data_IF_055178058924
#
_entry.id   IF_055178058924
#
_cell.length_a   1.000
_cell.length_b   1.000
_cell.length_c   1.000
_cell.angle_alpha   90.00
_cell.angle_beta   90.00
_cell.angle_gamma   90.00
#
_symmetry.space_group_name_H-M   'P 1'
#
loop_
_entity.id
_entity.type
_entity.pdbx_description
1 polymer ?
#
# COMPACT_ATOMS: atom_id res chain seq x y z
N UNK A 1 -22.54 73.98 -38.80
CA UNK A 1 -22.33 72.26 -38.25
C UNK A 1 -23.50 72.59 -36.77
N UNK A 2 -24.70 71.89 -37.21
CA UNK A 2 -25.40 71.44 -36.38
C UNK A 2 -24.88 70.80 -35.12
N UNK A 3 -24.84 71.71 -34.14
CA UNK A 3 -25.05 71.07 -32.34
C UNK A 3 -25.88 70.01 -32.27
N UNK A 4 -26.28 68.41 -32.57
CA UNK A 4 -26.64 67.45 -32.27
C UNK A 4 -26.68 67.03 -30.69
N UNK A 5 -27.57 67.82 -29.94
CA UNK A 5 -27.63 67.11 -28.09
C UNK A 5 -28.27 66.01 -28.50
N UNK A 6 -27.85 65.07 -28.09
CA UNK A 6 -28.52 63.19 -27.88
C UNK A 6 -28.35 63.20 -26.65
N UNK A 7 -29.01 63.30 -25.40
CA UNK A 7 -28.93 62.88 -24.31
C UNK A 7 -28.42 61.29 -24.04
N UNK A 8 -28.38 60.54 -25.13
CA UNK A 8 -28.12 59.51 -24.68
C UNK A 8 -26.26 59.47 -24.97
N UNK A 9 -26.03 60.57 -25.89
CA UNK A 9 -24.45 60.49 -25.85
C UNK A 9 -23.67 61.18 -24.78
N UNK A 10 -24.39 61.70 -23.74
CA UNK A 10 -23.65 62.62 -23.22
C UNK A 10 -23.50 61.44 -21.57
N UNK A 11 -24.01 60.64 -21.53
CA UNK A 11 -24.44 59.51 -20.40
C UNK A 11 -23.44 58.26 -21.09
N UNK A 12 -22.70 58.45 -22.33
CA UNK A 12 -21.82 57.23 -22.83
C UNK A 12 -20.20 57.85 -22.58
N UNK A 13 -20.28 59.33 -22.52
CA UNK A 13 -18.96 59.99 -22.53
C UNK A 13 -18.57 60.09 -20.78
N UNK A 14 -19.36 60.23 -20.17
CA UNK A 14 -19.42 60.48 -19.11
C UNK A 14 -18.85 59.23 -18.16
N UNK A 15 -19.48 57.97 -18.34
CA UNK A 15 -19.20 56.43 -18.23
C UNK A 15 -18.23 55.93 -18.85
N UNK A 16 -17.27 56.71 -20.42
CA UNK A 16 -16.20 55.96 -20.37
C UNK A 16 -15.05 56.89 -19.86
N UNK A 17 -15.05 58.13 -19.25
CA UNK A 17 -14.36 58.85 -18.90
C UNK A 17 -13.86 58.08 -17.29
N UNK A 18 -14.83 57.63 -16.73
CA UNK A 18 -15.15 56.52 -15.20
C UNK A 18 -14.78 55.50 -15.59
N UNK A 19 -14.79 54.63 -17.05
CA UNK A 19 -13.83 53.75 -16.82
C UNK A 19 -12.50 53.85 -16.90
N UNK A 20 -11.74 54.98 -18.08
CA UNK A 20 -10.70 55.58 -18.06
C UNK A 20 -9.47 56.26 -16.44
N UNK A 21 -10.18 56.50 -15.83
CA UNK A 21 -10.16 56.87 -14.25
C UNK A 21 -9.80 55.86 -13.30
N UNK A 22 -11.10 54.77 -13.58
CA UNK A 22 -11.21 53.22 -12.68
C UNK A 22 -9.26 52.65 -13.08
N UNK A 23 -9.32 52.84 -14.85
CA UNK A 23 -8.15 51.78 -15.45
C UNK A 23 -6.84 52.49 -15.41
N UNK A 24 -6.81 54.04 -14.69
CA UNK A 24 -5.59 54.30 -14.17
C UNK A 24 -5.26 54.24 -12.79
N UNK A 25 -6.59 53.57 -11.71
CA UNK A 25 -6.23 53.45 -10.84
C UNK A 25 -6.00 52.29 -10.04
N UNK A 26 -6.34 51.35 -11.30
CA UNK A 26 -6.23 49.95 -11.39
C UNK A 26 -5.24 48.81 -12.04
N UNK A 27 -4.32 48.19 -11.95
CA UNK A 27 -3.37 47.40 -12.34
C UNK A 27 -4.19 46.52 -13.34
N UNK A 28 -5.28 46.52 -13.28
CA UNK A 28 -6.10 45.69 -14.26
C UNK A 28 -7.30 45.79 -14.48
N UNK A 29 -7.69 45.87 -15.95
CA UNK A 29 -9.05 46.55 -15.94
C UNK A 29 -10.39 45.23 -15.96
N UNK A 30 -10.53 44.96 -14.46
CA UNK A 30 -11.30 43.97 -14.10
C UNK A 30 -12.39 44.53 -13.80
N UNK A 31 -13.16 44.84 -14.20
CA UNK A 31 -14.61 45.60 -14.03
C UNK A 31 -15.73 44.30 -13.57
N UNK A 32 -15.78 44.04 -12.03
CA UNK A 32 -17.02 42.92 -11.70
C UNK A 32 -18.58 43.77 -12.12
N UNK A 33 -19.47 42.79 -13.01
CA UNK A 33 -20.92 43.20 -12.62
C UNK A 33 -21.39 43.45 -11.50
N UNK A 34 -22.18 44.73 -11.61
CA UNK A 34 -22.90 45.54 -10.51
C UNK A 34 -21.88 46.53 -9.71
N UNK A 35 -20.27 46.83 -10.04
CA UNK A 35 -19.65 47.45 -9.60
C UNK A 35 -20.19 48.81 -9.78
N UNK A 36 -19.58 49.75 -8.29
CA UNK A 36 -20.36 51.11 -8.41
C UNK A 36 -19.24 51.68 -8.23
N UNK A 37 -18.78 52.96 -9.47
CA UNK A 37 -17.45 53.79 -9.14
C UNK A 37 -18.31 55.17 -9.40
N UNK A 38 -17.51 55.52 -8.29
CA UNK A 38 -17.95 57.36 -8.28
C UNK A 38 -19.30 57.29 -8.25
N UNK A 39 -20.11 56.94 -7.34
CA UNK A 39 -21.63 56.47 -7.81
C UNK A 39 -21.85 55.95 -8.74
N UNK A 40 -21.51 55.97 -10.07
CA UNK A 40 -22.36 54.85 -11.14
C UNK A 40 -22.07 54.09 -11.42
N UNK A 41 -22.87 53.25 -11.89
CA UNK A 41 -22.68 51.56 -12.16
C UNK A 41 -22.33 51.13 -13.31
N UNK A 42 -21.06 51.40 -13.51
CA UNK A 42 -19.82 50.71 -14.22
C UNK A 42 -19.97 49.70 -14.46
N UNK A 43 -19.93 49.07 -13.64
CA UNK A 43 -19.75 47.12 -13.96
C UNK A 43 -21.26 46.89 -14.50
N UNK A 44 -22.35 47.51 -14.41
CA UNK A 44 -23.91 47.03 -15.25
C UNK A 44 -23.57 47.99 -17.03
N UNK A 45 -22.39 49.18 -16.98
CA UNK A 45 -22.31 49.88 -18.14
C UNK A 45 -21.45 49.01 -18.85
N UNK A 46 -20.48 49.00 -18.41
CA UNK A 46 -19.31 47.69 -18.95
C UNK A 46 -19.93 46.58 -19.59
N UNK A 47 -20.96 45.89 -19.27
CA UNK A 47 -21.41 44.57 -19.23
C UNK A 47 -22.33 45.38 -20.37
N UNK A 48 -22.82 46.49 -21.00
CA UNK A 48 -24.15 46.91 -21.63
C UNK A 48 -23.15 47.21 -22.93
N UNK A 49 -22.24 47.54 -23.23
CA UNK A 49 -20.88 47.98 -23.96
C UNK A 49 -20.62 46.30 -24.59
N UNK A 50 -20.27 45.99 -23.97
CA UNK A 50 -19.93 44.37 -24.04
C UNK A 50 -21.35 43.36 -25.35
N UNK A 51 -22.42 43.41 -24.79
CA UNK A 51 -23.48 43.28 -25.13
C UNK A 51 -23.59 44.27 -26.80
N UNK A 52 -23.43 45.12 -26.76
CA UNK A 52 -23.88 45.90 -27.69
C UNK A 52 -22.31 45.75 -28.76
N UNK A 53 -21.27 45.37 -28.35
CA UNK A 53 -20.21 45.17 -29.57
C UNK A 53 -20.90 43.40 -29.72
N UNK A 54 -20.91 42.33 -28.97
CA UNK A 54 -21.72 41.13 -29.37
C UNK A 54 -22.88 41.37 -30.97
N UNK A 55 -23.91 42.24 -30.72
CA UNK A 55 -24.93 42.59 -31.63
C UNK A 55 -24.68 42.77 -32.20
N UNK A 56 -23.27 43.61 -32.95
CA UNK A 56 -23.01 44.30 -33.56
C UNK A 56 -23.87 45.80 -33.72
N UNK A 57 -24.31 46.48 -32.57
CA UNK A 57 -24.96 47.96 -32.39
C UNK A 57 -23.95 48.56 -31.86
N UNK A 58 -22.99 48.59 -31.65
CA UNK A 58 -22.14 49.72 -30.66
C UNK A 58 -21.45 50.55 -32.28
N UNK A 59 -21.45 51.61 -32.47
CA UNK A 59 -20.75 52.63 -33.08
C UNK A 59 -19.04 52.43 -32.98
N UNK A 60 -18.55 52.07 -34.32
CA UNK A 60 -17.00 51.86 -34.87
C UNK A 60 -16.30 52.82 -33.66
N UNK A 61 -16.84 53.82 -33.66
CA UNK A 61 -15.84 55.13 -32.42
C UNK A 61 -15.78 54.82 -31.34
N UNK A 62 -16.91 54.20 -30.86
CA UNK A 62 -16.84 53.64 -29.22
C UNK A 62 -16.26 52.25 -29.31
N UNK A 63 -16.36 51.59 -29.93
CA UNK A 63 -15.56 50.14 -29.94
C UNK A 63 -14.24 51.07 -30.31
N UNK A 64 -14.09 51.46 -31.01
CA UNK A 64 -12.28 52.07 -31.25
C UNK A 64 -11.32 52.91 -30.22
N UNK A 65 -12.58 53.63 -29.04
CA UNK A 65 -12.32 54.24 -27.97
C UNK A 65 -12.11 53.13 -27.14
N UNK A 66 -12.68 52.00 -27.16
CA UNK A 66 -12.99 51.05 -25.76
C UNK A 66 -11.70 49.82 -25.65
N UNK A 67 -11.56 50.08 -27.33
CA UNK A 67 -10.21 49.10 -27.93
C UNK A 67 -8.60 49.84 -27.14
N UNK A 68 -9.04 51.17 -27.54
CA UNK A 68 -7.75 51.83 -26.63
C UNK A 68 -7.45 51.90 -25.70
N UNK A 69 -7.86 51.26 -24.41
CA UNK A 69 -7.85 51.39 -22.96
C UNK A 69 -7.28 49.78 -22.91
N UNK A 70 -6.40 50.15 -22.16
CA UNK A 70 -4.99 48.80 -21.94
C UNK A 70 -5.78 48.01 -21.20
N UNK A 71 -5.71 46.10 -20.76
CA UNK A 71 -6.66 45.52 -20.50
C UNK A 71 -8.23 45.81 -20.85
N UNK A 72 -8.57 46.24 -21.84
CA UNK A 72 -9.67 46.35 -22.58
C UNK A 72 -10.15 44.83 -23.16
N UNK A 73 -11.20 44.12 -22.72
CA UNK A 73 -11.54 42.67 -23.63
C UNK A 73 -13.16 42.70 -23.54
N UNK A 74 -13.49 42.22 -24.88
CA UNK A 74 -14.96 41.98 -25.32
C UNK A 74 -15.31 40.90 -24.76
N UNK A 75 -14.68 40.05 -24.41
CA UNK A 75 -15.42 38.39 -23.19
C UNK A 75 -14.25 37.88 -23.13
N UNK A 76 -13.81 38.79 -21.37
CA UNK A 76 -13.26 38.03 -20.69
C UNK A 76 -13.44 37.13 -20.25
N UNK A 77 -14.62 36.23 -20.08
CA UNK A 77 -15.35 34.93 -19.90
C UNK A 77 -14.11 33.72 -20.63
N UNK A 78 -14.55 34.03 -21.78
CA UNK A 78 -14.03 33.60 -22.71
C UNK A 78 -12.77 33.40 -23.02
N UNK A 79 -11.72 34.59 -22.86
CA UNK A 79 -10.03 34.52 -22.81
C UNK A 79 -9.35 33.87 -21.43
N UNK A 80 -10.23 34.03 -20.46
CA UNK A 80 -10.12 33.21 -19.14
C UNK A 80 -10.30 31.46 -19.78
N UNK A 81 -10.93 30.92 -20.54
CA UNK A 81 -10.98 30.31 -20.68
C UNK A 81 -10.50 29.70 -21.53
N UNK A 82 -10.07 30.34 -22.67
CA UNK A 82 -9.29 30.01 -23.77
C UNK A 82 -7.66 29.75 -23.24
N UNK A 83 -7.00 30.76 -22.21
CA UNK A 83 -5.80 30.53 -21.01
C UNK A 83 -6.04 28.95 -20.62
N UNK A 84 -7.15 29.01 -19.63
CA UNK A 84 -7.16 27.33 -19.16
C UNK A 84 -6.83 26.27 -20.31
N UNK A 85 -6.95 26.69 -21.34
CA UNK A 85 -7.64 25.48 -22.04
C UNK A 85 -6.31 25.88 -23.06
N UNK A 86 -5.12 26.41 -23.11
CA UNK A 86 -4.42 26.63 -23.65
C UNK A 86 -3.08 26.15 -22.84
N UNK A 87 -2.88 26.75 -21.33
CA UNK A 87 -2.28 26.18 -20.37
C UNK A 87 -2.35 24.28 -19.60
N UNK A 88 -3.64 23.59 -20.11
CA UNK A 88 -3.73 22.67 -20.24
C UNK A 88 -3.21 21.76 -21.37
N UNK A 89 -3.37 22.36 -22.72
CA UNK A 89 -2.59 21.88 -23.85
C UNK A 89 -0.96 21.62 -23.61
N UNK A 90 -0.85 22.69 -22.71
CA UNK A 90 1.24 22.98 -22.40
C UNK A 90 1.23 21.55 -21.33
N UNK A 91 0.33 21.64 -20.42
CA UNK A 91 0.16 20.10 -19.52
C UNK A 91 0.47 19.14 -20.06
N UNK A 92 -0.70 18.89 -21.10
CA UNK A 92 -0.94 17.46 -21.77
C UNK A 92 0.69 17.05 -21.95
N UNK A 93 1.35 18.16 -22.90
CA UNK A 93 2.49 17.93 -23.66
C UNK A 93 3.27 17.60 -22.90
N UNK A 94 3.37 18.00 -21.73
CA UNK A 94 4.75 17.97 -21.05
C UNK A 94 4.57 17.00 -20.03
N UNK A 95 3.53 16.52 -19.40
CA UNK A 95 3.42 15.39 -18.83
C UNK A 95 2.93 13.85 -18.88
N UNK A 96 2.00 14.19 -20.56
CA UNK A 96 1.50 12.91 -20.73
C UNK A 96 0.80 12.71 -20.54
N UNK A 97 -0.27 13.66 -19.93
CA UNK A 97 -1.65 13.62 -19.60
C UNK A 97 -2.43 14.67 -18.51
N UNK A 98 -3.68 14.39 -18.86
CA UNK A 98 -4.72 15.60 -18.49
C UNK A 98 -5.28 15.72 -16.90
N UNK A 99 -3.86 14.48 -16.40
CA UNK A 99 -4.23 14.44 -14.51
C UNK A 99 -3.49 16.20 -13.95
N UNK A 100 -4.02 16.89 -14.12
CA UNK A 100 -3.48 18.04 -13.71
C UNK A 100 -3.83 18.55 -11.89
N UNK A 101 -2.99 18.36 -10.87
CA UNK A 101 -2.98 18.13 -9.69
C UNK A 101 -4.24 19.45 -8.85
N UNK A 102 -4.57 19.16 -8.25
CA UNK A 102 -5.85 20.34 -7.72
C UNK A 102 -4.66 21.70 -7.00
N UNK A 103 -3.56 22.17 -6.55
CA UNK A 103 -3.40 22.89 -6.39
C UNK A 103 -2.18 23.34 -7.52
N UNK A 104 -2.32 22.75 -8.49
CA UNK A 104 -1.29 23.30 -9.85
C UNK A 104 -1.61 24.57 -10.22
N UNK A 105 -0.51 25.55 -9.99
CA UNK A 105 -0.47 26.65 -10.68
C UNK A 105 0.38 27.05 -11.82
N UNK A 106 -0.02 27.78 -13.02
CA UNK A 106 1.02 28.52 -14.06
C UNK A 106 1.39 29.03 -14.52
N UNK A 107 1.92 30.25 -14.41
CA UNK A 107 1.58 31.82 -13.89
C UNK A 107 0.42 32.62 -13.33
N UNK A 108 0.55 32.18 -12.45
CA UNK A 108 -0.45 32.78 -11.24
C UNK A 108 -2.12 31.80 -11.84
N UNK A 109 -2.33 31.06 -12.81
CA UNK A 109 -3.36 30.58 -12.91
C UNK A 109 -3.31 29.22 -12.74
N UNK A 110 -4.53 29.22 -11.39
CA UNK A 110 -4.94 28.18 -10.86
C UNK A 110 -5.77 26.64 -12.12
N UNK A 111 -4.69 26.02 -12.84
CA UNK A 111 -4.93 25.27 -13.70
C UNK A 111 -5.76 24.26 -12.97
N UNK A 112 -5.24 23.40 -11.54
CA UNK A 112 -5.69 22.43 -11.11
C UNK A 112 -7.65 22.86 -11.36
N UNK A 113 -7.80 23.82 -10.04
CA UNK A 113 -9.26 24.28 -9.85
C UNK A 113 -9.87 24.64 -11.24
N UNK A 114 -9.53 24.97 -12.05
CA UNK A 114 -9.70 25.10 -13.79
C UNK A 114 -10.59 23.91 -14.36
N UNK A 115 -9.24 22.79 -14.54
CA UNK A 115 -9.54 21.20 -14.66
C UNK A 115 -11.20 21.06 -14.28
N UNK A 116 -11.10 20.70 -12.67
CA UNK A 116 -12.26 20.37 -12.08
C UNK A 116 -13.10 21.26 -12.38
N UNK A 117 -13.22 22.32 -12.30
CA UNK A 117 -14.40 22.85 -12.38
C UNK A 117 -14.99 22.84 -14.12
N UNK A 118 -13.85 22.31 -15.01
CA UNK A 118 -14.75 21.92 -16.29
C UNK A 118 -15.17 20.63 -16.42
N UNK A 119 -14.61 19.66 -15.76
CA UNK A 119 -15.32 18.03 -15.23
C UNK A 119 -16.75 18.06 -14.39
N UNK A 120 -16.25 19.30 -13.90
CA UNK A 120 -17.79 19.63 -12.86
C UNK A 120 -19.16 20.48 -13.62
N UNK A 121 -18.59 20.87 -14.26
CA UNK A 121 -19.53 21.82 -15.60
C UNK A 121 -20.11 20.71 -16.53
N UNK A 122 -19.51 19.40 -17.17
CA UNK A 122 -19.82 18.28 -18.03
C UNK A 122 -20.55 17.56 -16.80
N UNK A 123 -20.69 16.68 -15.75
CA UNK A 123 -21.04 16.17 -14.58
C UNK A 123 -22.63 16.80 -14.35
N UNK A 124 -22.54 18.22 -14.30
CA UNK A 124 -24.17 18.83 -14.34
C UNK A 124 -24.60 19.37 -15.61
N UNK A 125 -24.24 18.98 -16.47
CA UNK A 125 -24.57 19.68 -18.08
C UNK A 125 -24.48 20.56 -18.14
N UNK A 126 -24.17 21.29 -18.00
CA UNK A 126 -23.38 23.32 -18.32
C UNK A 126 -22.55 23.40 -19.11
N UNK A 127 -22.27 22.33 -19.53
CA UNK A 127 -21.15 22.84 -20.66
C UNK A 127 -21.27 23.23 -21.89
N UNK A 128 -20.59 24.43 -22.48
CA UNK A 128 -21.18 24.24 -23.81
C UNK A 128 -20.55 23.28 -24.68
N UNK A 129 -21.38 22.77 -26.01
CA UNK A 129 -20.63 21.20 -26.95
C UNK A 129 -19.53 21.71 -27.19
N UNK A 130 -19.32 22.83 -28.07
CA UNK A 130 -17.77 23.25 -28.24
C UNK A 130 -16.52 22.74 -27.26
N UNK A 131 -16.60 23.28 -26.14
CA UNK A 131 -16.28 23.18 -25.03
C UNK A 131 -15.54 21.87 -24.42
N UNK A 132 -16.92 20.96 -24.52
CA UNK A 132 -16.74 19.55 -24.23
C UNK A 132 -16.08 18.86 -25.65
N UNK A 133 -16.04 19.34 -27.00
CA UNK A 133 -15.45 18.57 -27.96
C UNK A 133 -14.09 18.98 -27.99
N UNK A 134 -13.54 20.16 -27.16
CA UNK A 134 -12.25 20.66 -27.54
C UNK A 134 -11.50 20.06 -26.24
N UNK A 135 -12.06 19.36 -24.93
CA UNK A 135 -11.72 18.81 -23.81
C UNK A 135 -11.26 17.73 -24.27
N UNK A 136 -12.42 16.92 -24.88
CA UNK A 136 -12.41 15.80 -25.56
C UNK A 136 -11.02 14.94 -26.66
N UNK A 137 -10.80 16.25 -27.18
CA UNK A 137 -9.56 16.08 -28.17
C UNK A 137 -8.02 16.61 -27.47
N UNK A 138 -7.90 16.57 -25.98
CA UNK A 138 -7.17 16.95 -25.14
C UNK A 138 -6.32 15.51 -25.31
N UNK A 139 -4.99 15.02 -25.27
CA UNK A 139 -4.65 14.05 -25.32
C UNK A 139 -4.50 13.58 -23.51
N UNK A 140 -4.91 12.36 -23.52
CA UNK A 140 -5.05 11.74 -21.72
C UNK A 140 -5.90 12.51 -20.96
N UNK A 141 -7.33 13.43 -21.97
CA UNK A 141 -8.41 13.91 -21.60
C UNK A 141 -9.40 12.80 -21.20
N UNK A 142 -9.75 12.69 -19.52
CA UNK A 142 -10.86 11.98 -18.93
C UNK A 142 -11.59 12.82 -18.15
N UNK A 143 -13.36 12.87 -18.22
CA UNK A 143 -14.19 13.18 -17.61
C UNK A 143 -14.14 12.31 -15.81
N UNK A 144 -13.82 11.36 -15.86
CA UNK A 144 -13.51 10.72 -14.78
C UNK A 144 -11.84 10.57 -14.23
N UNK A 145 -11.58 11.53 -13.85
CA UNK A 145 -9.96 11.37 -13.45
C UNK A 145 -9.60 10.36 -12.80
N UNK A 146 -10.38 10.22 -11.56
CA UNK A 146 -10.05 9.24 -10.69
C UNK A 146 -10.17 7.93 -11.71
N UNK A 147 -10.88 7.55 -12.28
CA UNK A 147 -10.83 6.41 -13.45
C UNK A 147 -9.67 6.52 -14.46
N UNK A 148 -8.93 7.93 -14.76
CA UNK A 148 -7.70 7.72 -15.20
C UNK A 148 -6.53 7.05 -14.35
N UNK A 149 -6.65 8.20 -13.47
CA UNK A 149 -5.34 7.51 -12.70
C UNK A 149 -5.32 6.72 -11.94
N UNK A 150 -6.42 5.47 -11.94
CA UNK A 150 -6.12 3.94 -11.55
C UNK A 150 -5.64 3.94 -12.92
N UNK A 151 -5.96 3.62 -14.26
CA UNK A 151 -5.85 3.09 -15.48
C UNK A 151 -4.10 3.22 -15.75
N UNK A 152 -3.84 4.05 -15.30
CA UNK A 152 -2.38 4.80 -15.29
C UNK A 152 -1.52 3.52 -14.17
N UNK A 153 -2.32 4.20 -12.75
CA UNK A 153 -0.99 2.98 -11.89
C UNK A 153 -0.96 2.03 -12.26
N UNK A 154 -2.14 1.43 -12.55
CA UNK A 154 -2.30 0.06 -13.25
C UNK A 154 -1.18 -0.24 -13.94
N UNK A 155 -1.47 0.46 -15.27
CA UNK A 155 -0.62 0.55 -16.42
C UNK A 155 1.31 0.36 -15.81
N UNK A 156 1.45 1.16 -14.97
CA UNK A 156 2.86 1.12 -13.98
C UNK A 156 2.98 -0.17 -13.29
N UNK A 157 2.45 -0.80 -13.31
CA UNK A 157 2.03 -1.96 -12.29
C UNK A 157 2.29 -3.11 -13.81
N UNK A 158 1.76 -2.97 -14.72
CA UNK A 158 1.90 -3.83 -15.91
C UNK A 158 3.67 -3.54 -16.54
N UNK A 159 3.68 -2.54 -16.46
CA UNK A 159 5.30 -2.53 -16.89
C UNK A 159 6.33 -2.30 -15.64
N UNK A 160 6.20 -2.74 -14.63
CA UNK A 160 6.61 -3.61 -13.78
C UNK A 160 7.07 -4.82 -13.97
N UNK A 161 6.03 -5.13 -13.52
CA UNK A 161 5.61 -7.43 -14.36
C UNK A 161 6.63 -7.51 -15.42
N UNK A 162 6.20 -6.40 -16.46
CA UNK A 162 7.20 -6.58 -17.56
C UNK A 162 8.71 -6.95 -17.36
N UNK A 163 9.27 -5.81 -16.94
CA UNK A 163 10.42 -5.49 -16.18
C UNK A 163 10.91 -6.83 -15.37
N UNK A 164 10.33 -7.10 -13.87
CA UNK A 164 10.69 -8.11 -13.18
C UNK A 164 10.05 -9.32 -13.30
N UNK A 165 9.14 -9.46 -14.01
CA UNK A 165 8.29 -10.99 -13.70
C UNK A 165 7.82 -11.47 -12.88
N UNK A 166 7.54 -10.10 -12.18
CA UNK A 166 6.03 -10.03 -11.39
C UNK A 166 5.87 -9.06 -10.87
N UNK A 167 4.22 -8.91 -9.93
CA UNK A 167 3.64 -7.35 -9.19
C UNK A 167 4.30 -7.40 -7.75
N UNK A 168 5.29 -7.58 -7.34
CA UNK A 168 5.32 -7.63 -6.19
C UNK A 168 6.54 -6.50 -6.05
N UNK A 169 5.82 -5.37 -6.10
CA UNK A 169 6.41 -3.85 -6.29
C UNK A 169 6.42 -3.20 -4.66
N UNK A 170 8.13 -3.11 -4.45
CA UNK A 170 8.81 -2.75 -3.38
C UNK A 170 7.37 -1.45 -2.50
N UNK A 171 7.61 -1.07 -1.54
CA UNK A 171 6.30 -0.18 -0.56
C UNK A 171 6.90 1.39 -1.26
N UNK A 172 8.63 1.39 -1.60
CA UNK A 172 9.39 2.50 -1.48
C UNK A 172 9.34 2.63 -3.45
N UNK A 173 8.97 1.66 -3.77
CA UNK A 173 9.30 1.65 -5.47
C UNK A 173 8.57 2.83 -5.93
N UNK A 174 9.14 3.28 -6.76
CA UNK A 174 8.56 4.85 -7.34
C UNK A 174 9.12 5.20 -8.80
N UNK A 175 8.16 5.52 -9.80
CA UNK A 175 8.36 6.13 -11.28
C UNK A 175 7.81 7.54 -11.21
N UNK A 176 8.96 8.37 -12.06
CA UNK A 176 8.51 9.54 -12.18
C UNK A 176 8.57 10.35 -11.00
N UNK A 177 8.46 10.25 -9.86
CA UNK A 177 7.65 10.76 -8.43
C UNK A 177 6.52 9.93 -8.01
N UNK A 178 5.69 9.17 -9.04
CA UNK A 178 4.84 8.73 -8.56
C UNK A 178 5.19 7.29 -7.59
N UNK A 179 4.25 7.12 -6.45
CA UNK A 179 4.63 6.26 -5.38
C UNK A 179 3.61 4.83 -5.59
N UNK A 180 4.45 4.05 -6.87
CA UNK A 180 3.63 3.24 -7.25
C UNK A 180 3.37 1.85 -5.96
N UNK A 181 4.56 1.40 -5.21
CA UNK A 181 4.43 0.94 -4.10
C UNK A 181 3.08 1.43 -3.32
N UNK A 182 3.43 2.37 -2.41
CA UNK A 182 2.35 2.69 -1.68
C UNK A 182 0.83 2.55 -2.58
N UNK A 183 0.90 3.00 -3.66
CA UNK A 183 -0.52 2.71 -4.66
C UNK A 183 -0.98 1.38 -4.54
N UNK A 184 -0.27 0.31 -4.60
CA UNK A 184 -0.01 -1.54 -4.64
C UNK A 184 -0.68 -1.59 -3.06
N UNK A 185 -0.19 -0.75 -1.95
CA UNK A 185 -0.67 -1.14 -0.52
C UNK A 185 -1.85 -0.72 -0.73
N UNK A 186 -2.39 0.88 -1.05
CA UNK A 186 -3.54 1.25 -0.83
C UNK A 186 -4.69 0.54 -1.66
N UNK A 187 -4.21 -0.40 -2.94
CA UNK A 187 -5.02 -1.28 -3.44
C UNK A 187 -5.76 -2.53 -2.73
N UNK A 188 -4.62 -2.69 -2.06
CA UNK A 188 -5.19 -4.12 -0.70
C UNK A 188 -5.86 -3.55 0.69
N UNK A 189 -5.65 -2.73 0.34
CA UNK A 189 -6.66 -2.04 2.05
C UNK A 189 -8.15 -1.58 1.21
N UNK A 190 -7.82 -0.78 0.20
CA UNK A 190 -9.35 -0.57 -0.32
C UNK A 190 -10.07 -2.18 -0.50
N UNK A 191 -9.31 -3.11 -0.73
CA UNK A 191 -10.19 -4.62 -1.27
C UNK A 191 -10.73 -5.22 0.05
N UNK A 192 -9.60 -4.98 1.18
CA UNK A 192 -9.57 -5.23 2.74
C UNK A 192 -11.11 -4.26 3.52
N UNK A 193 -11.54 -3.17 2.81
CA UNK A 193 -12.17 -2.31 3.41
C UNK A 193 -13.78 -2.36 2.71
N UNK A 194 -13.81 -3.04 1.54
CA UNK A 194 -14.81 -3.70 0.37
C UNK A 194 -15.05 -2.21 -0.40
N UNK A 195 -14.13 -1.93 -0.66
CA UNK A 195 -14.15 -0.28 -1.51
C UNK A 195 -13.49 -0.58 -2.53
N UNK A 196 -13.11 -1.53 -2.98
CA UNK A 196 -12.49 -1.94 -4.57
C UNK A 196 -13.40 -2.64 -5.32
N UNK A 197 -13.50 -1.73 -6.34
CA UNK A 197 -14.26 -2.34 -7.63
C UNK A 197 -14.21 -3.55 -7.73
N UNK A 198 -15.78 -4.42 -8.40
CA UNK A 198 -14.88 -6.37 -8.57
C UNK A 198 -13.99 -6.25 -9.68
N UNK A 199 -13.85 -5.65 -11.01
CA UNK A 199 -13.47 -5.37 -11.93
C UNK A 199 -11.75 -5.38 -11.55
N UNK A 200 -11.60 -4.08 -10.70
CA UNK A 200 -10.40 -3.83 -10.56
C UNK A 200 -9.87 -4.54 -10.06
N UNK A 201 -10.30 -5.41 -8.82
CA UNK A 201 -10.21 -6.84 -7.90
C UNK A 201 -9.44 -7.88 -9.07
N UNK A 202 -10.27 -8.06 -10.21
CA UNK A 202 -10.08 -9.03 -10.90
C UNK A 202 -8.56 -8.89 -11.72
N UNK A 203 -8.65 -7.51 -12.77
CA UNK A 203 -7.50 -7.05 -12.87
C UNK A 203 -6.37 -7.19 -12.82
N UNK A 204 -6.25 -6.63 -11.31
CA UNK A 204 -4.81 -6.79 -10.26
C UNK A 204 -4.90 -8.54 -9.69
N UNK A 205 -5.67 -9.20 -9.77
CA UNK A 205 -5.73 -10.88 -9.47
C UNK A 205 -4.94 -11.25 -10.80
N UNK A 206 -5.25 -11.13 -11.69
CA UNK A 206 -4.25 -11.55 -13.04
C UNK A 206 -3.31 -11.39 -13.58
N UNK A 207 -2.69 -10.07 -12.63
CA UNK A 207 -1.26 -10.15 -12.74
C UNK A 207 -0.13 -11.35 -12.19
N UNK A 208 1.27 -11.73 -13.23
CA UNK A 208 1.50 -12.11 -12.41
C UNK A 208 2.44 -12.04 -11.08
N UNK A 209 2.13 -13.01 -10.14
CA UNK A 209 3.01 -12.90 -9.06
C UNK A 209 2.27 -11.77 -8.00
N UNK A 210 1.29 -11.29 -8.33
CA UNK A 210 -0.21 -10.36 -7.56
C UNK A 210 -0.81 -11.16 -5.77
N UNK A 211 -0.46 -10.43 -5.35
CA UNK A 211 -0.56 -11.27 -3.91
C UNK A 211 -1.52 -10.18 -3.36
N UNK A 212 -2.93 -10.54 -2.28
CA UNK A 212 -3.57 -9.82 -2.02
C UNK A 212 -3.16 -9.04 -0.36
N UNK A 213 -2.71 -10.51 0.18
CA UNK A 213 -2.00 -10.45 1.73
C UNK A 213 -0.53 -11.35 1.54
N UNK A 214 0.25 -11.18 1.73
CA UNK A 214 1.26 -11.34 1.35
C UNK A 214 2.17 -12.21 2.71
N UNK A 215 1.14 -11.87 3.98
CA UNK A 215 1.33 -12.88 5.00
C UNK A 215 0.47 -13.56 5.30
N UNK A 216 -0.51 -13.95 4.27
CA UNK A 216 -1.45 -15.60 4.25
C UNK A 216 -0.37 -16.35 3.03
N UNK A 217 0.15 -16.08 1.76
CA UNK A 217 0.63 -16.21 1.10
C UNK A 217 1.83 -17.02 1.57
N UNK A 218 2.63 -16.51 2.14
CA UNK A 218 4.00 -16.73 2.99
C UNK A 218 3.88 -17.66 4.09
N UNK A 219 2.33 -17.74 4.27
CA UNK A 219 2.16 -18.82 5.75
C UNK A 219 1.67 -20.09 4.59
N UNK A 220 0.80 -19.81 3.53
CA UNK A 220 0.51 -21.00 2.70
C UNK A 220 1.77 -21.95 2.18
N UNK A 221 2.40 -20.85 1.48
CA UNK A 221 4.19 -21.59 1.15
C UNK A 221 4.63 -22.21 2.05
N UNK A 222 4.92 -21.89 3.48
CA UNK A 222 5.80 -22.48 4.52
C UNK A 222 5.02 -23.46 4.39
N UNK A 223 3.93 -23.43 5.20
CA UNK A 223 2.70 -24.60 5.39
C UNK A 223 2.72 -25.88 4.30
N UNK A 224 2.67 -25.68 3.27
CA UNK A 224 2.73 -27.06 2.16
C UNK A 224 4.31 -27.30 2.10
N UNK A 225 5.24 -26.55 2.40
CA UNK A 225 7.12 -26.66 2.55
C UNK A 225 7.09 -27.66 4.13
N UNK A 226 6.10 -27.54 5.03
CA UNK A 226 6.14 -28.00 6.57
C UNK A 226 5.83 -29.71 6.41
N UNK A 227 4.83 -29.35 5.06
CA UNK A 227 3.69 -31.04 5.12
C UNK A 227 4.53 -31.77 4.10
N UNK A 228 5.46 -31.08 2.70
CA UNK A 228 6.77 -31.70 2.42
C UNK A 228 7.38 -32.40 3.10
N UNK A 229 8.29 -31.63 3.93
CA UNK A 229 8.99 -31.73 4.77
C UNK A 229 8.89 -33.14 5.84
N UNK A 230 7.83 -33.06 6.51
CA UNK A 230 6.82 -34.23 7.27
C UNK A 230 6.84 -35.88 6.62
N UNK A 231 6.31 -35.42 5.18
CA UNK A 231 6.41 -36.57 4.65
C UNK A 231 7.52 -37.34 4.07
N UNK A 232 8.56 -36.36 3.92
CA UNK A 232 9.61 -36.92 3.48
C UNK A 232 10.68 -36.88 4.70
N UNK A 233 10.68 -36.70 5.95
CA UNK A 233 11.38 -36.85 6.75
C UNK A 233 10.28 -37.44 8.14
N UNK A 234 9.33 -37.54 8.09
CA UNK A 234 8.63 -37.94 9.31
C UNK A 234 8.60 -37.37 10.44
N UNK A 235 8.57 -35.96 10.06
CA UNK A 235 9.15 -35.31 11.55
C UNK A 235 8.77 -33.75 11.08
N UNK A 236 8.30 -33.22 12.03
CA UNK A 236 8.11 -31.55 11.81
C UNK A 236 9.05 -31.18 12.97
N UNK A 237 10.15 -31.52 13.45
CA UNK A 237 11.40 -30.80 13.76
C UNK A 237 12.21 -30.59 13.07
N UNK A 238 12.20 -29.51 12.45
CA UNK A 238 13.03 -28.57 10.95
C UNK A 238 13.99 -28.38 12.10
N UNK A 239 15.63 -28.36 11.23
CA UNK A 239 16.88 -27.82 11.97
C UNK A 239 16.64 -26.39 12.18
N UNK A 240 16.67 -25.82 13.05
CA UNK A 240 16.79 -24.33 13.09
C UNK A 240 18.00 -23.55 12.14
N UNK A 241 17.78 -22.46 10.43
CA UNK A 241 18.15 -22.08 9.66
C UNK A 241 18.38 -23.16 8.28
N UNK A 242 17.33 -24.43 8.80
CA UNK A 242 17.80 -25.18 7.48
C UNK A 242 16.42 -24.71 6.58
N UNK A 243 16.81 -24.86 5.19
CA UNK A 243 15.63 -24.31 4.01
C UNK A 243 15.07 -25.23 3.40
N UNK A 244 14.37 -25.31 3.01
CA UNK A 244 13.51 -26.55 2.48
C UNK A 244 12.51 -25.77 0.95
N UNK A 245 12.45 -26.26 -0.22
CA UNK A 245 12.25 -25.73 -1.26
C UNK A 245 12.51 -24.04 -1.35
N UNK A 246 13.48 -23.55 -0.63
CA UNK A 246 13.87 -22.06 -1.07
C UNK A 246 13.61 -21.22 0.04
N UNK A 247 12.55 -22.15 0.89
CA UNK A 247 12.15 -21.40 2.44
C UNK A 247 12.56 -21.60 3.88
N UNK A 248 13.18 -20.85 4.14
CA UNK A 248 13.88 -20.90 5.72
C UNK A 248 13.00 -21.34 6.64
N UNK A 249 12.62 -22.39 6.29
CA UNK A 249 11.42 -23.79 6.92
C UNK A 249 11.97 -23.53 8.38
N UNK A 250 13.74 -24.23 8.89
CA UNK A 250 13.34 -23.89 10.03
C UNK A 250 13.99 -23.13 11.40
N UNK A 251 13.53 -21.64 10.57
CA UNK A 251 13.05 -20.54 11.15
C UNK A 251 11.41 -20.15 11.28
N UNK A 252 11.22 -20.18 10.31
CA UNK A 252 9.70 -20.49 9.91
C UNK A 252 8.99 -21.50 11.28
N UNK A 253 9.08 -22.37 11.44
CA UNK A 253 8.59 -23.11 11.99
C UNK A 253 8.96 -23.23 13.83
N UNK A 254 10.56 -22.41 13.97
CA UNK A 254 10.60 -22.21 15.50
C UNK A 254 9.76 -20.60 15.63
N UNK A 255 9.69 -20.35 14.68
CA UNK A 255 8.66 -18.63 14.99
C UNK A 255 7.05 -19.06 15.14
N UNK A 256 6.84 -19.81 15.11
CA UNK A 256 5.17 -20.43 14.92
C UNK A 256 5.15 -20.71 16.42
N UNK A 257 6.20 -21.70 16.94
CA UNK A 257 6.55 -22.32 18.39
C UNK A 257 6.52 -21.18 19.18
N UNK A 258 7.25 -20.43 18.84
CA UNK A 258 7.53 -18.81 19.91
C UNK A 258 6.32 -18.36 20.02
N UNK A 259 5.90 -17.78 18.95
CA UNK A 259 4.12 -16.98 18.91
C UNK A 259 3.39 -18.09 19.60
N UNK A 260 3.16 -19.03 19.50
CA UNK A 260 2.03 -19.87 20.58
C UNK A 260 2.56 -20.14 21.74
N UNK A 261 3.71 -20.02 22.23
CA UNK A 261 4.28 -19.90 23.50
C UNK A 261 4.22 -18.49 24.31
N UNK A 262 4.24 -17.61 23.82
CA UNK A 262 3.60 -16.21 23.95
C UNK A 262 2.42 -15.89 23.86
N UNK A 263 1.15 -16.71 23.73
CA UNK A 263 0.26 -16.64 23.54
C UNK A 263 -0.48 -15.41 22.37
N UNK A 264 0.73 -15.63 20.96
CA UNK A 264 -0.02 -14.13 20.00
C UNK A 264 -0.21 -14.89 18.70
N UNK A 265 -0.05 -16.12 18.52
CA UNK A 265 -0.11 -16.84 16.98
C UNK A 265 -2.06 -17.09 17.32
N UNK A 266 -2.13 -16.83 15.34
CA UNK A 266 -3.64 -16.80 15.84
C UNK A 266 -4.19 -18.38 15.97
N UNK A 267 -5.63 -18.47 16.26
CA UNK A 267 -6.40 -19.63 16.50
C UNK A 267 -6.64 -20.52 15.47
N UNK A 268 -6.94 -20.10 14.24
CA UNK A 268 -6.79 -20.92 12.96
C UNK A 268 -5.63 -21.42 12.60
N UNK A 269 -4.43 -20.83 12.72
CA UNK A 269 -3.11 -20.73 12.71
C UNK A 269 -2.90 -22.11 13.25
N UNK A 270 -3.17 -21.90 14.85
CA UNK A 270 -2.85 -23.00 15.46
C UNK A 270 -3.61 -24.45 15.49
N UNK A 271 -4.78 -24.16 15.27
CA UNK A 271 -5.58 -25.30 14.86
C UNK A 271 -5.26 -26.59 13.26
N UNK A 272 -4.51 -25.15 12.66
CA UNK A 272 -3.98 -25.75 10.99
C UNK A 272 -2.69 -26.49 11.44
N UNK A 273 -1.45 -26.40 12.56
CA UNK A 273 -0.71 -26.74 12.88
C UNK A 273 -1.07 -27.99 13.78
N UNK A 274 -1.52 -28.06 14.37
CA UNK A 274 -2.26 -29.04 15.04
C UNK A 274 -2.69 -30.54 14.23
N UNK A 275 -3.15 -30.09 13.54
CA UNK A 275 -4.02 -31.13 12.06
C UNK A 275 -2.32 -32.02 11.49
N UNK A 276 -1.24 -31.75 11.86
CA UNK A 276 -0.02 -32.19 11.37
C UNK A 276 0.27 -33.20 12.29
N UNK A 277 0.20 -34.93 11.77
CA UNK A 277 0.46 -35.42 12.42
C UNK A 277 2.02 -35.84 13.43
N UNK A 278 2.97 -35.48 13.29
CA UNK A 278 4.38 -35.08 13.88
C UNK A 278 4.35 -33.56 14.45
N UNK A 279 3.26 -32.85 14.50
CA UNK A 279 3.54 -31.62 15.11
C UNK A 279 3.90 -31.62 16.32
N UNK A 280 4.67 -30.70 16.91
CA UNK A 280 4.96 -30.53 18.38
C UNK A 280 4.95 -29.03 18.62
N UNK A 281 3.94 -28.35 19.74
CA UNK A 281 4.49 -26.93 19.98
C UNK A 281 5.68 -27.06 21.09
N UNK A 282 6.37 -28.30 21.57
CA UNK A 282 7.51 -28.01 22.11
C UNK A 282 8.00 -29.63 22.21
N UNK A 283 8.73 -29.86 20.93
CA UNK A 283 9.78 -31.24 20.26
C UNK A 283 10.48 -31.73 21.20
N UNK A 284 10.92 -30.30 21.90
CA UNK A 284 12.14 -31.32 22.65
C UNK A 284 11.47 -31.62 24.28
N UNK A 285 10.96 -31.19 24.86
CA UNK A 285 9.82 -31.71 25.99
C UNK A 285 9.04 -32.96 25.62
N UNK A 286 8.39 -33.10 24.92
CA UNK A 286 7.86 -34.51 24.13
C UNK A 286 9.10 -36.34 23.84
N UNK A 287 10.20 -35.49 23.59
CA UNK A 287 11.29 -36.62 23.10
C UNK A 287 12.12 -36.62 24.62
N UNK A 288 11.80 -35.10 25.41
CA UNK A 288 12.61 -35.67 26.84
C UNK A 288 11.70 -36.79 27.64
N UNK A 289 10.33 -36.58 27.73
CA UNK A 289 9.36 -36.97 27.85
C UNK A 289 9.11 -38.44 27.30
N UNK A 290 8.80 -38.93 26.14
CA UNK A 290 9.49 -40.10 25.62
C UNK A 290 11.10 -40.71 26.28
N UNK A 291 12.15 -40.07 26.47
CA UNK A 291 13.07 -41.02 27.11
C UNK A 291 12.94 -41.46 28.45
N UNK A 292 12.27 -40.01 28.90
CA UNK A 292 11.99 -40.43 30.84
C UNK A 292 10.93 -41.77 30.38
N UNK A 293 9.92 -42.33 29.99
CA UNK A 293 9.07 -42.75 29.51
C UNK A 293 9.67 -44.54 29.20
N UNK A 294 10.75 -44.60 28.24
CA UNK A 294 12.08 -45.19 28.63
C UNK A 294 13.01 -46.13 29.68
N UNK A 295 13.09 -44.47 30.41
CA UNK A 295 13.94 -44.82 31.93
C UNK A 295 12.46 -45.80 32.56
N UNK A 296 11.54 -45.25 32.83
CA UNK A 296 10.53 -46.34 33.44
C UNK A 296 9.96 -47.44 33.11
N UNK A 297 10.49 -47.88 31.99
CA UNK A 297 10.28 -48.86 31.60
C UNK A 297 11.51 -49.67 31.74
N UNK A 298 12.66 -49.34 31.55
CA UNK A 298 14.37 -50.50 32.28
C UNK A 298 13.89 -50.43 33.92
N UNK A 299 13.81 -49.27 34.64
CA UNK A 299 13.69 -49.51 35.85
C UNK A 299 12.34 -50.84 36.39
N UNK A 300 11.01 -50.42 35.69
CA UNK A 300 10.10 -51.62 36.21
C UNK A 300 10.80 -53.00 35.52
N UNK A 301 11.79 -53.08 34.48
CA UNK A 301 12.32 -54.47 34.11
C UNK A 301 13.49 -54.73 34.85
N UNK A 302 14.48 -53.97 35.56
CA UNK A 302 15.95 -54.33 36.51
C UNK A 302 15.66 -53.61 37.82
N UNK A 303 14.93 -53.17 37.72
CA UNK A 303 14.68 -52.50 39.34
C UNK A 303 15.70 -51.53 39.70
N UNK A 304 15.88 -51.13 39.32
CA UNK A 304 16.92 -49.73 39.28
C UNK A 304 16.99 -48.90 37.68
N UNK A 305 17.25 -47.57 38.68
CA UNK A 305 17.24 -46.57 37.10
C UNK A 305 19.34 -46.15 37.05
N UNK A 306 19.72 -47.52 37.55
CA UNK A 306 21.21 -47.67 36.92
C UNK A 306 21.79 -48.17 35.45
N UNK A 307 21.17 -47.26 34.41
CA UNK A 307 21.72 -47.82 33.34
C UNK A 307 22.76 -47.70 32.73
N UNK A 308 23.14 -49.05 31.92
CA UNK A 308 24.92 -48.95 31.68
C UNK A 308 25.15 -47.90 30.50
N UNK A 309 26.12 -47.10 30.48
CA UNK A 309 26.47 -46.04 29.51
C UNK A 309 26.24 -46.71 28.16
N UNK A 310 26.67 -47.77 27.71
CA UNK A 310 26.24 -48.10 26.29
C UNK A 310 25.08 -48.92 26.27
N UNK A 311 24.03 -49.06 26.91
CA UNK A 311 22.51 -49.34 26.71
C UNK A 311 21.70 -48.79 25.95
N UNK A 312 21.44 -49.55 25.11
CA UNK A 312 20.59 -48.90 24.15
C UNK A 312 19.00 -49.93 24.32
N UNK A 313 17.78 -49.03 24.10
CA UNK A 313 16.84 -49.90 24.14
C UNK A 313 16.52 -50.59 22.95
N UNK A 314 15.25 -51.32 22.90
CA UNK A 314 15.23 -52.28 21.77
C UNK A 314 15.35 -51.73 20.32
N UNK A 315 14.85 -50.43 20.14
CA UNK A 315 14.25 -49.95 19.25
C UNK A 315 15.85 -48.60 19.21
N UNK A 316 16.59 -49.10 19.47
CA UNK A 316 18.06 -48.38 19.24
C UNK A 316 18.35 -46.90 20.17
N UNK A 317 17.40 -46.64 20.84
CA UNK A 317 17.70 -45.11 21.48
C UNK A 317 18.75 -45.42 22.66
N UNK A 318 19.72 -44.67 22.62
CA UNK A 318 20.80 -44.51 23.78
C UNK A 318 20.52 -44.14 24.66
N UNK A 319 19.98 -45.07 25.44
CA UNK A 319 19.28 -44.70 26.74
C UNK A 319 20.41 -44.39 28.00
N UNK A 320 21.14 -45.09 27.73
CA UNK A 320 22.26 -45.13 28.96
C UNK A 320 23.38 -43.95 28.58
N UNK A 321 23.20 -43.50 27.43
CA UNK A 321 24.18 -41.65 27.71
C UNK A 321 22.91 -40.86 27.82
N UNK A 322 22.18 -40.95 27.82
CA UNK A 322 20.67 -39.86 28.02
C UNK A 322 21.06 -39.82 29.87
N UNK A 323 20.93 -40.95 29.89
CA UNK A 323 20.90 -40.94 31.75
C UNK A 323 22.25 -40.46 31.99
N UNK A 324 23.48 -40.66 31.70
CA UNK A 324 24.65 -39.93 31.67
C UNK A 324 24.55 -38.17 31.62
N UNK A 325 23.70 -37.94 30.49
CA UNK A 325 23.47 -36.28 30.25
C UNK A 325 23.11 -35.71 30.93
N UNK A 326 21.70 -36.55 31.52
CA UNK A 326 20.62 -35.73 32.52
C UNK A 326 21.54 -35.72 34.16
N UNK A 327 22.40 -36.45 34.45
CA UNK A 327 23.18 -36.10 35.60
C UNK A 327 24.18 -35.38 35.09
N UNK A 328 24.99 -35.42 34.31
CA UNK A 328 25.78 -34.41 33.56
C UNK A 328 25.33 -32.70 33.51
N UNK A 329 23.75 -32.87 33.02
CA UNK A 329 23.35 -31.45 32.81
C UNK A 329 22.80 -30.73 34.69
N UNK A 330 22.43 -31.96 35.53
CA UNK A 330 22.25 -31.62 36.46
C UNK A 330 23.39 -31.00 37.63
N UNK A 331 24.34 -31.92 37.54
CA UNK A 331 25.96 -30.92 37.91
C UNK A 331 26.15 -29.72 37.43
N UNK A 332 26.00 -29.57 36.17
CA UNK A 332 25.96 -27.86 35.51
C UNK A 332 24.99 -26.99 36.08
N UNK A 333 23.99 -27.44 36.64
CA UNK A 333 23.04 -26.33 36.69
C UNK A 333 22.17 -26.44 35.81
N UNK A 334 22.41 -27.02 34.81
CA UNK A 334 21.24 -26.84 33.36
C UNK A 334 19.95 -27.32 33.34
N UNK A 335 19.46 -28.08 33.92
CA UNK A 335 18.48 -28.97 34.08
C UNK A 335 17.55 -28.78 34.61
N UNK A 336 16.22 -28.17 33.86
CA UNK A 336 15.18 -27.71 34.20
C UNK A 336 15.03 -27.85 35.87
N UNK A 337 14.49 -27.44 36.88
CA UNK A 337 13.82 -28.19 37.74
C UNK A 337 12.84 -29.31 37.91
N UNK A 338 11.88 -29.25 37.23
CA UNK A 338 11.10 -29.97 36.87
C UNK A 338 10.92 -31.80 36.53
N UNK A 339 12.54 -31.32 35.61
CA UNK A 339 13.24 -32.64 35.16
C UNK A 339 13.73 -33.63 35.83
N UNK A 340 14.31 -32.61 37.07
CA UNK A 340 14.78 -32.82 38.01
C UNK A 340 13.86 -33.49 39.26
N UNK A 341 13.21 -32.66 39.46
CA UNK A 341 12.10 -33.54 40.14
C UNK A 341 11.62 -34.71 39.80
N UNK A 342 11.07 -35.17 38.64
CA UNK A 342 10.61 -36.38 37.62
C UNK A 342 11.48 -37.54 38.02
N UNK A 343 13.06 -36.93 37.73
CA UNK A 343 13.97 -37.72 37.77
C UNK A 343 14.17 -38.77 39.37
N UNK A 344 14.39 -37.49 40.19
CA UNK A 344 14.02 -38.19 41.31
C UNK A 344 13.03 -39.19 42.10
N UNK A 345 11.86 -39.31 41.32
CA UNK A 345 11.10 -40.48 41.81
C UNK A 345 11.30 -41.56 41.46
N UNK A 346 11.82 -42.01 40.93
CA UNK A 346 12.59 -43.10 39.88
C UNK A 346 13.18 -43.66 41.07
N UNK A 347 12.74 -45.30 41.33
CA UNK A 347 13.87 -45.85 42.55
C UNK A 347 15.21 -46.01 42.21
N UNK A 348 16.05 -45.98 43.00
CA UNK A 348 17.81 -45.53 43.26
C UNK A 348 17.94 -44.81 42.40
N UNK A 349 17.23 -43.97 41.98
CA UNK A 349 18.21 -42.57 41.26
C UNK A 349 18.60 -42.06 41.93
N UNK A 350 19.94 -41.52 41.51
CA UNK A 350 21.33 -41.02 42.64
C UNK A 350 21.73 -40.04 41.16
N UNK A 351 22.12 -38.78 41.51
CA UNK A 351 22.47 -37.64 40.94
C UNK A 351 24.50 -38.05 40.91
N UNK A 352 25.04 -39.10 41.59
CA UNK A 352 25.98 -39.34 41.91
C UNK A 352 26.31 -40.30 40.08
N UNK A 353 27.65 -40.33 39.71
CA UNK A 353 27.78 -41.51 38.90
C UNK A 353 28.24 -42.66 39.50
N UNK A 354 27.64 -44.05 38.81
CA UNK A 354 28.13 -44.95 39.60
C UNK A 354 29.56 -45.24 39.66
N UNK A 355 29.85 -46.17 41.05
CA UNK A 355 31.34 -45.87 41.33
C UNK A 355 31.80 -47.28 39.80
N UNK A 356 33.15 -47.25 39.12
CA UNK A 356 32.95 -48.12 38.33
C UNK A 356 33.03 -49.72 38.41
N UNK A 357 32.22 -50.35 37.81
CA UNK A 357 32.25 -51.71 38.45
C UNK A 357 32.99 -52.41 38.08
N UNK A 358 33.65 -53.41 39.38
CA UNK A 358 34.76 -54.46 38.92
C UNK A 358 34.86 -54.58 37.39
N UNK A 359 36.05 -54.26 36.96
CA UNK A 359 36.25 -55.23 35.33
C UNK A 359 36.06 -56.61 35.70
N UNK A 360 34.90 -57.30 34.62
CA UNK A 360 34.83 -58.66 34.52
C UNK A 360 36.08 -58.98 33.85
N UNK A 361 36.97 -59.61 34.73
CA UNK A 361 38.25 -60.56 34.16
C UNK A 361 37.64 -61.45 33.23
N UNK A 362 38.23 -61.28 32.16
CA UNK A 362 38.08 -62.96 31.43
C UNK A 362 38.40 -63.90 32.04
N UNK A 363 37.97 -64.99 32.19
CA UNK A 363 38.09 -66.50 32.36
C UNK A 363 39.14 -67.25 31.50
N UNK A 364 40.08 -67.44 31.89
CA UNK A 364 41.20 -68.71 31.78
C UNK A 364 41.22 -69.65 32.29
N UNK A 365 41.20 -71.26 31.94
CA UNK A 365 42.09 -72.20 32.56
C UNK A 365 41.03 -72.46 33.36
#
# INVERSE_FOLDING_TARGET
PAWSWDPKSDNWEAAFARLCAYQREHPTLAVPGGLIYEGFKLGDWVERQRSAYSRGKLDADRVRRLEAIDGWRWNPKEEQWERGFAALLNYAAEHGDALVPAAYVVDGFRLGGWVNTQRLAHFDETMLPTRRKRLENVSGWSWDARAESWERAFGLVEDYVREYGNARVPDSHRVKGFALGAWVVAQRMQRKKGTLSAERQLRLSSLPGWIWDYSQAQWDDALAALKRYDEEYGSTSVPQGFAFDGIPLGNWVARQRREYAKGTLDRDRQRTLEQLPTWSWDPYGDEWKRRFDLLKKYVAKHGDARVPAPYKTTDGVPLGSWVRDQRDNYCKGTLKADRARKLMTLPHWTWDAPPKGPRRGHALG
#
